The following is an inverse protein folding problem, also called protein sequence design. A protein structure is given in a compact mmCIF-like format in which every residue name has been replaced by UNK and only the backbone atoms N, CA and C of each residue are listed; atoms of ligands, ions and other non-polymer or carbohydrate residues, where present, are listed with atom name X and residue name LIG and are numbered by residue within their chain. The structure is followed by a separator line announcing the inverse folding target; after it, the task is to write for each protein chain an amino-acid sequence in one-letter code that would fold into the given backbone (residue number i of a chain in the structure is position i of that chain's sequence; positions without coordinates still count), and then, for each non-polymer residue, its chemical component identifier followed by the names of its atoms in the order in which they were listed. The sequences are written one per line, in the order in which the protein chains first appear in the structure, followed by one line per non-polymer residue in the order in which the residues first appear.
data_IF_121382249099
#
_entry.id   IF_121382249099
#
_cell.length_a   1.000
_cell.length_b   1.000
_cell.length_c   1.000
_cell.angle_alpha   90.00
_cell.angle_beta   90.00
_cell.angle_gamma   90.00
#
_symmetry.space_group_name_H-M   'P 1'
#
loop_
_entity.id
_entity.type
_entity.pdbx_description
1 polymer ?
#
# COMPACT_ATOMS: atom_id res chain seq x y z
N UNK A 1 -20.76 12.03 52.68
CA UNK A 1 -19.35 11.48 51.91
C UNK A 1 -19.96 10.11 51.40
N UNK A 2 -20.83 9.83 50.20
CA UNK A 2 -22.11 8.25 50.32
C UNK A 2 -21.34 7.55 48.82
N UNK A 3 -20.68 6.50 49.71
CA UNK A 3 -20.12 5.73 49.16
C UNK A 3 -21.61 5.27 47.70
N UNK A 4 -21.09 5.31 46.61
CA UNK A 4 -21.56 4.39 45.54
C UNK A 4 -21.61 3.15 45.73
N UNK A 5 -22.65 2.26 46.11
CA UNK A 5 -22.76 0.97 46.46
C UNK A 5 -22.50 -0.11 45.07
N UNK A 6 -21.45 -0.77 44.84
CA UNK A 6 -21.16 -1.20 44.03
C UNK A 6 -22.64 -2.08 42.84
N UNK A 7 -22.50 -2.04 41.82
CA UNK A 7 -23.41 -2.98 40.97
C UNK A 7 -22.52 -4.51 41.19
N UNK A 8 -23.73 -5.35 41.56
CA UNK A 8 -23.45 -6.70 41.36
C UNK A 8 -22.86 -7.01 39.57
N UNK A 9 -21.52 -7.91 39.72
CA UNK A 9 -20.91 -8.37 38.47
C UNK A 9 -22.20 -8.92 37.98
N UNK A 10 -22.33 -8.57 36.17
CA UNK A 10 -23.39 -9.52 35.17
C UNK A 10 -23.28 -10.62 35.20
N UNK A 11 -23.54 -11.52 36.32
CA UNK A 11 -23.74 -13.09 35.48
C UNK A 11 -24.26 -13.56 34.81
N UNK A 12 -23.78 -12.92 33.45
CA UNK A 12 -24.34 -13.45 32.44
C UNK A 12 -22.88 -14.55 32.02
N UNK A 13 -23.34 -15.59 30.85
CA UNK A 13 -22.63 -16.82 30.11
C UNK A 13 -21.66 -15.98 29.37
N UNK A 14 -21.45 -14.47 29.57
CA UNK A 14 -20.57 -13.61 28.54
C UNK A 14 -19.32 -13.60 28.60
N UNK A 15 -19.06 -13.29 26.98
CA UNK A 15 -17.36 -13.53 26.65
C UNK A 15 -16.88 -11.69 27.09
N UNK A 16 -17.85 -10.75 27.36
CA UNK A 16 -17.24 -9.41 27.40
C UNK A 16 -16.48 -9.03 28.65
N UNK A 17 -15.38 -8.35 28.56
CA UNK A 17 -14.65 -7.90 30.02
C UNK A 17 -13.50 -8.73 30.04
N UNK A 18 -13.76 -10.28 29.65
CA UNK A 18 -12.51 -11.68 30.33
C UNK A 18 -11.38 -11.08 29.53
N UNK A 19 -9.99 -11.64 30.22
CA UNK A 19 -8.85 -11.20 30.20
C UNK A 19 -8.97 -13.20 29.24
N UNK A 20 -9.11 -13.07 27.85
CA UNK A 20 -9.06 -13.97 26.85
C UNK A 20 -8.11 -14.24 26.54
N UNK A 21 -7.41 -15.45 26.02
CA UNK A 21 -6.21 -15.59 25.30
C UNK A 21 -6.31 -15.05 23.56
N UNK A 22 -5.23 -14.71 22.56
CA UNK A 22 -5.82 -14.58 21.35
C UNK A 22 -5.97 -15.90 20.84
N UNK A 23 -6.85 -15.97 19.86
CA UNK A 23 -6.81 -16.81 19.33
C UNK A 23 -5.72 -17.36 18.22
N UNK A 24 -5.59 -15.94 17.75
CA UNK A 24 -4.56 -15.96 16.53
C UNK A 24 -3.07 -15.92 16.91
N UNK A 25 -2.46 -15.90 18.11
CA UNK A 25 -1.45 -16.00 18.98
C UNK A 25 -0.64 -17.37 18.55
N UNK A 26 -1.43 -18.37 18.62
CA UNK A 26 -0.74 -19.86 18.09
C UNK A 26 -0.25 -19.98 16.99
N UNK A 27 -0.60 -19.19 15.83
CA UNK A 27 -0.49 -19.30 14.82
C UNK A 27 0.85 -18.15 14.28
N UNK A 28 0.59 -17.37 14.75
CA UNK A 28 1.33 -15.82 14.85
C UNK A 28 2.97 -16.42 15.29
N UNK A 29 2.94 -17.04 16.74
CA UNK A 29 4.31 -17.02 17.32
C UNK A 29 4.79 -18.43 17.01
N UNK A 30 4.81 -19.55 16.57
CA UNK A 30 4.74 -20.44 15.60
C UNK A 30 5.32 -20.42 14.12
N UNK A 31 4.67 -18.76 13.64
CA UNK A 31 5.20 -18.53 12.01
C UNK A 31 4.15 -19.66 11.57
N UNK A 32 3.65 -20.12 11.83
CA UNK A 32 2.48 -20.96 11.05
C UNK A 32 1.52 -20.08 10.41
N UNK A 33 0.91 -18.44 10.84
CA UNK A 33 0.43 -17.84 9.98
C UNK A 33 0.73 -17.33 8.55
N UNK A 34 -0.13 -17.65 7.55
CA UNK A 34 -0.07 -17.37 5.87
C UNK A 34 -0.05 -15.91 5.87
N UNK A 35 0.69 -15.21 5.48
CA UNK A 35 0.89 -13.78 5.15
C UNK A 35 0.60 -13.34 3.57
N UNK A 36 0.16 -12.65 2.73
CA UNK A 36 0.17 -12.74 1.15
C UNK A 36 1.58 -12.99 0.82
N UNK A 37 2.83 -12.52 1.49
CA UNK A 37 4.32 -12.83 0.81
C UNK A 37 4.27 -14.25 0.72
N UNK A 38 3.29 -15.22 1.14
CA UNK A 38 3.93 -16.78 1.55
C UNK A 38 3.37 -17.19 0.64
N UNK A 39 2.15 -16.75 -0.16
CA UNK A 39 1.41 -17.40 -1.32
C UNK A 39 1.81 -17.37 -2.86
N UNK A 40 2.18 -18.84 -3.07
CA UNK A 40 2.93 -18.99 -4.40
C UNK A 40 2.51 -19.96 -4.95
N UNK A 41 1.48 -19.49 -6.29
CA UNK A 41 0.86 -20.26 -7.28
C UNK A 41 1.52 -20.50 -8.37
N UNK A 42 0.78 -21.36 -9.12
CA UNK A 42 1.74 -21.72 -10.36
C UNK A 42 1.28 -20.14 -11.14
N UNK A 43 2.48 -20.15 -12.07
CA UNK A 43 2.53 -19.07 -12.84
C UNK A 43 2.65 -17.76 -11.91
N UNK A 44 2.75 -16.91 -10.78
CA UNK A 44 3.20 -16.60 -10.30
C UNK A 44 4.17 -15.27 -10.74
N UNK A 45 3.87 -14.40 -11.39
CA UNK A 45 4.94 -13.13 -11.63
C UNK A 45 5.05 -12.33 -10.70
N UNK A 46 6.91 -12.18 -10.60
CA UNK A 46 7.16 -10.73 -9.52
C UNK A 46 6.96 -9.27 -10.04
N UNK A 47 6.85 -8.47 -8.94
CA UNK A 47 6.91 -7.00 -9.46
C UNK A 47 7.48 -5.97 -8.67
N UNK A 48 8.75 -5.38 -9.09
CA UNK A 48 9.51 -4.29 -8.47
C UNK A 48 9.27 -2.87 -8.77
N UNK A 49 8.95 -1.79 -7.79
CA UNK A 49 8.65 -0.47 -8.40
C UNK A 49 10.38 0.10 -8.06
N UNK A 50 10.55 0.81 -9.39
CA UNK A 50 11.22 1.42 -8.94
C UNK A 50 11.03 3.33 -8.28
N UNK A 51 11.34 3.25 -7.58
CA UNK A 51 10.94 4.58 -6.83
C UNK A 51 12.06 5.88 -7.00
N UNK A 52 11.84 7.45 -6.91
CA UNK A 52 12.39 8.07 -7.29
C UNK A 52 13.66 8.02 -6.26
N UNK A 53 14.81 8.38 -6.56
CA UNK A 53 16.27 8.64 -6.11
C UNK A 53 16.32 10.02 -5.19
N UNK A 54 15.74 10.79 -5.68
CA UNK A 54 15.52 12.21 -5.37
C UNK A 54 14.28 12.88 -4.62
N UNK A 55 14.20 14.08 -3.93
CA UNK A 55 13.49 14.24 -3.20
C UNK A 55 12.22 15.08 -4.21
N UNK A 56 12.59 15.79 -4.76
CA UNK A 56 12.24 16.50 -6.00
C UNK A 56 12.99 16.81 -7.25
N UNK A 57 11.97 16.27 -8.02
CA UNK A 57 12.74 16.62 -9.86
C UNK A 57 11.52 16.44 -10.94
N UNK A 58 11.80 17.01 -12.32
CA UNK A 58 11.11 16.77 -13.32
C UNK A 58 11.65 15.70 -14.22
N UNK A 59 10.74 14.80 -14.38
CA UNK A 59 10.61 13.48 -15.28
C UNK A 59 11.29 13.82 -16.64
N UNK A 60 12.10 14.26 -17.30
CA UNK A 60 12.50 14.34 -18.77
C UNK A 60 11.94 13.06 -19.71
N UNK A 61 12.51 11.96 -19.57
CA UNK A 61 12.39 10.63 -20.15
C UNK A 61 12.49 9.73 -18.73
N UNK A 62 12.09 8.40 -19.37
CA UNK A 62 11.95 7.13 -18.98
C UNK A 62 12.36 6.07 -19.88
N UNK A 63 13.73 5.21 -20.07
CA UNK A 63 14.34 4.42 -20.70
C UNK A 63 14.24 3.25 -20.27
N UNK A 64 13.20 2.25 -21.11
CA UNK A 64 12.74 1.28 -20.19
C UNK A 64 13.74 -0.06 -21.01
N UNK A 65 13.89 -0.15 -22.71
CA UNK A 65 14.45 -0.76 -23.65
C UNK A 65 15.15 -1.92 -22.83
N UNK A 66 16.09 -1.27 -21.92
CA UNK A 66 17.28 -1.93 -21.88
C UNK A 66 16.57 -3.25 -20.87
N UNK A 67 15.33 -2.58 -19.73
CA UNK A 67 14.74 -3.92 -18.69
C UNK A 67 13.98 -4.47 -19.39
N UNK A 68 13.27 -4.25 -20.60
CA UNK A 68 12.51 -4.97 -21.49
C UNK A 68 12.82 -6.31 -22.02
N UNK A 69 14.60 -6.06 -22.32
CA UNK A 69 15.06 -6.85 -22.89
C UNK A 69 16.19 -7.93 -22.52
N UNK A 70 15.54 -7.74 -21.27
CA UNK A 70 15.88 -8.90 -19.73
C UNK A 70 15.26 -10.18 -20.13
N UNK A 71 16.27 -11.55 -19.88
CA UNK A 71 15.37 -12.65 -19.92
C UNK A 71 14.37 -12.44 -18.92
N UNK A 72 13.50 -12.91 -19.12
CA UNK A 72 12.09 -13.32 -17.94
C UNK A 72 11.44 -12.15 -17.38
N UNK A 73 12.10 -10.62 -18.16
CA UNK A 73 10.78 -9.95 -18.21
C UNK A 73 9.55 -9.97 -18.79
N UNK A 74 8.81 -9.83 -18.48
CA UNK A 74 7.28 -9.74 -18.87
C UNK A 74 6.73 -8.74 -19.51
N UNK A 75 7.27 -7.23 -18.66
CA UNK A 75 6.73 -6.42 -18.81
C UNK A 75 7.60 -5.31 -17.97
N UNK A 76 7.37 -4.42 -18.64
CA UNK A 76 7.90 -2.99 -18.00
C UNK A 76 6.58 -1.77 -18.01
N UNK A 77 6.19 -0.87 -17.28
CA UNK A 77 5.28 -0.34 -16.97
C UNK A 77 5.80 1.52 -16.28
N UNK A 78 5.00 1.96 -17.13
CA UNK A 78 5.66 3.60 -16.79
C UNK A 78 4.51 4.54 -16.69
N UNK A 79 4.32 5.56 -15.96
CA UNK A 79 2.73 6.37 -16.53
C UNK A 79 2.22 6.41 -17.37
N UNK A 80 2.86 5.99 -18.82
CA UNK A 80 1.82 6.07 -19.85
C UNK A 80 1.04 4.85 -20.12
N UNK A 81 1.10 3.87 -19.49
CA UNK A 81 0.41 2.50 -19.11
C UNK A 81 -0.80 2.75 -18.02
N UNK A 82 -1.11 3.90 -17.61
CA UNK A 82 -1.91 4.27 -16.44
C UNK A 82 -2.75 5.04 -16.86
N UNK A 83 -3.19 5.71 -18.10
CA UNK A 83 -3.75 7.30 -18.87
C UNK A 83 -5.05 6.65 -18.48
N UNK A 84 -5.85 5.30 -18.41
CA UNK A 84 -7.10 4.76 -18.08
C UNK A 84 -7.49 4.45 -17.04
N UNK A 85 -6.57 4.85 -16.07
CA UNK A 85 -6.66 4.40 -15.00
C UNK A 85 -6.66 5.20 -13.82
N UNK A 86 -7.97 5.09 -12.95
CA UNK A 86 -8.51 5.94 -12.36
C UNK A 86 -7.08 6.43 -11.25
N UNK A 87 -7.04 8.00 -10.72
CA UNK A 87 -5.73 8.01 -9.77
C UNK A 87 -6.05 7.58 -8.59
N UNK A 88 -4.81 7.52 -7.89
CA UNK A 88 -5.28 7.08 -6.10
C UNK A 88 -5.67 8.12 -5.51
N UNK A 89 -6.56 7.60 -4.15
CA UNK A 89 -7.11 8.48 -3.43
C UNK A 89 -6.27 8.73 -2.49
N UNK A 90 -6.26 9.93 -2.43
CA UNK A 90 -5.24 10.58 -0.62
C UNK A 90 -6.47 11.06 0.08
N UNK A 91 -7.23 10.53 0.64
CA UNK A 91 -8.29 10.55 1.86
C UNK A 91 -7.76 11.46 3.38
N UNK A 92 -6.78 11.31 3.15
CA UNK A 92 -6.01 12.11 4.58
C UNK A 92 -5.34 13.23 4.12
N UNK A 93 -5.72 14.09 4.52
CA UNK A 93 -5.15 15.74 4.82
C UNK A 93 -5.00 15.91 6.25
N UNK A 94 -3.52 16.40 6.48
CA UNK A 94 -3.13 16.74 7.91
C UNK A 94 -4.14 18.05 7.62
N UNK A 95 -4.28 18.07 9.77
CA UNK A 95 -5.31 19.70 9.70
C UNK A 95 -4.37 20.37 9.70
N UNK A 96 -4.87 21.69 8.87
CA UNK A 96 -3.99 22.98 8.50
C UNK A 96 -3.54 23.50 7.39
N UNK A 97 -3.68 22.37 6.33
CA UNK A 97 -2.93 21.88 5.29
C UNK A 97 -3.51 21.88 3.97
N UNK A 98 -3.60 22.49 2.76
CA UNK A 98 -4.41 22.29 1.84
C UNK A 98 -3.36 21.33 1.46
N UNK A 99 -4.58 20.49 -0.02
CA UNK A 99 -4.15 19.57 -0.53
C UNK A 99 -3.80 20.18 -1.90
N UNK A 100 -2.46 20.16 -2.12
CA UNK A 100 -1.76 20.16 -3.28
C UNK A 100 -2.06 19.63 -5.12
N UNK A 101 -3.01 18.21 -4.53
CA UNK A 101 -3.26 17.55 -5.32
C UNK A 101 -4.39 17.71 -5.83
N UNK A 102 -4.82 17.20 -7.72
CA UNK A 102 -6.06 17.36 -8.14
C UNK A 102 -7.13 16.79 -7.04
N UNK A 103 -8.14 17.13 -7.19
CA UNK A 103 -9.39 16.64 -6.71
C UNK A 103 -9.55 15.60 -7.40
N UNK A 104 -10.22 14.25 -5.97
CA UNK A 104 -10.25 12.92 -6.93
C UNK A 104 -11.63 12.78 -7.30
N UNK A 105 -11.87 11.79 -8.43
CA UNK A 105 -13.37 11.71 -8.89
C UNK A 105 -14.35 11.37 -8.10
N UNK A 106 -13.85 10.62 -7.13
CA UNK A 106 -15.08 10.45 -6.50
C UNK A 106 -15.27 11.63 -5.02
N UNK A 107 -14.89 13.05 -5.55
CA UNK A 107 -14.91 13.77 -4.39
C UNK A 107 -13.90 13.58 -3.39
N UNK A 108 -13.14 13.14 -3.16
CA UNK A 108 -11.89 13.14 -2.05
C UNK A 108 -10.90 14.18 -2.46
N UNK A 109 -10.18 14.51 -1.81
CA UNK A 109 -9.76 15.68 -1.51
C UNK A 109 -8.19 15.63 -2.24
N UNK A 110 -7.70 14.56 -2.27
CA UNK A 110 -6.57 14.53 -3.62
C UNK A 110 -6.47 12.97 -4.28
N UNK A 111 -6.01 13.00 -5.58
CA UNK A 111 -5.93 12.22 -6.60
C UNK A 111 -4.03 12.22 -6.95
N UNK A 112 -3.53 11.30 -6.50
CA UNK A 112 -2.27 10.78 -6.75
C UNK A 112 -1.96 10.00 -8.04
N UNK A 113 -1.35 9.62 -9.02
CA UNK A 113 -0.93 8.96 -10.37
C UNK A 113 -0.47 7.49 -9.61
N UNK A 114 -0.54 6.53 -10.52
CA UNK A 114 -0.50 5.22 -9.97
C UNK A 114 1.50 5.37 -9.95
N UNK A 115 1.72 5.65 -11.11
CA UNK A 115 3.15 6.22 -11.44
C UNK A 115 3.30 7.47 -11.63
N UNK A 116 4.38 7.93 -10.94
CA UNK A 116 4.54 9.51 -11.41
C UNK A 116 5.01 9.63 -12.88
N UNK A 117 4.94 10.61 -14.01
CA UNK A 117 5.39 10.47 -15.01
C UNK A 117 5.36 12.47 -15.18
N UNK A 118 5.05 13.11 -14.75
CA UNK A 118 5.67 14.47 -14.81
C UNK A 118 6.79 15.14 -13.93
N UNK A 119 6.46 14.79 -12.73
CA UNK A 119 7.30 15.32 -11.56
C UNK A 119 7.81 14.29 -10.70
N UNK A 120 8.83 13.90 -9.68
CA UNK A 120 9.18 13.03 -8.46
C UNK A 120 8.53 14.41 -7.80
N UNK A 121 7.76 13.78 -6.27
CA UNK A 121 7.60 14.43 -4.96
C UNK A 121 8.34 14.55 -3.83
N UNK A 122 8.99 13.17 -4.06
CA UNK A 122 9.77 12.58 -3.09
C UNK A 122 10.67 11.85 -2.96
N UNK A 123 11.85 10.92 -2.28
CA UNK A 123 12.09 10.19 -2.36
C UNK A 123 11.41 8.48 -2.19
N UNK A 124 11.76 8.07 -3.40
CA UNK A 124 10.39 6.42 -2.72
C UNK A 124 9.57 6.98 -4.01
N UNK A 125 9.18 8.35 -4.40
CA UNK A 125 7.93 8.21 -5.65
C UNK A 125 8.15 7.53 -6.75
N UNK A 126 6.80 6.90 -7.04
CA UNK A 126 7.07 5.51 -7.87
C UNK A 126 7.14 6.18 -8.91
N UNK A 127 7.65 5.44 -10.16
CA UNK A 127 8.59 6.26 -11.45
C UNK A 127 7.63 5.08 -12.36
N UNK A 128 8.33 3.73 -12.10
CA UNK A 128 8.48 2.68 -13.03
C UNK A 128 7.92 1.79 -12.35
N UNK A 129 7.71 0.27 -13.01
CA UNK A 129 7.84 -1.16 -12.53
C UNK A 129 7.71 -2.05 -13.61
N UNK A 130 8.79 -2.86 -13.29
CA UNK A 130 9.23 -4.19 -13.86
C UNK A 130 8.47 -5.75 -13.28
N UNK A 131 8.01 -6.59 -13.85
CA UNK A 131 7.18 -7.47 -13.84
C UNK A 131 8.20 -8.55 -14.75
N UNK A 132 8.44 -9.51 -13.92
CA UNK A 132 9.35 -10.40 -14.32
C UNK A 132 8.83 -11.93 -13.75
N UNK A 133 8.98 -12.95 -14.17
CA UNK A 133 9.29 -14.10 -13.68
C UNK A 133 9.94 -15.01 -12.67
N UNK A 134 10.78 -13.94 -11.61
CA UNK A 134 11.62 -14.26 -10.38
C UNK A 134 11.54 -13.49 -10.14
N UNK A 135 11.67 -13.38 -8.31
CA UNK A 135 12.02 -12.14 -7.59
C UNK A 135 13.29 -11.76 -7.69
N UNK A 136 13.73 -10.35 -7.81
CA UNK A 136 14.83 -9.51 -7.70
C UNK A 136 15.94 -10.17 -6.75
#
# INVERSE_FOLDING_TARGET
MTAVTGEAPLQGSGVLGRPMDSREDPQLLRGEATYVGDVNLPGTAHMAILGSPVAHAKILSIETKAAEQMPGVLKVATAADFTDVMPLPCIWIPGGVESHFPPHPYGLPGARPVLTGDAVRHVGDPIAVVVAETPR
#
